data_IF_694586708484
#
_entry.id   IF_694586708484
#
_cell.length_a   1.000
_cell.length_b   1.000
_cell.length_c   1.000
_cell.angle_alpha   90.00
_cell.angle_beta   90.00
_cell.angle_gamma   90.00
#
_symmetry.space_group_name_H-M   'P 1'
#
loop_
_entity.id
_entity.type
_entity.pdbx_description
1 polymer ?
#
# COMPACT_ATOMS: atom_id res chain seq x y z
N UNK A 1 -62.16 -13.25 70.98
CA UNK A 1 -61.43 -11.67 69.71
C UNK A 1 -60.13 -12.49 69.19
N UNK A 2 -59.80 -12.07 68.34
CA UNK A 2 -58.74 -12.70 67.94
C UNK A 2 -57.72 -11.60 66.38
N UNK A 3 -56.97 -10.86 66.64
CA UNK A 3 -56.78 -9.27 65.97
C UNK A 3 -55.40 -9.80 65.22
N UNK A 4 -55.81 -10.11 64.27
CA UNK A 4 -54.79 -10.54 62.72
C UNK A 4 -53.66 -9.24 62.86
N UNK A 5 -52.72 -9.29 62.78
CA UNK A 5 -52.12 -8.08 62.06
C UNK A 5 -51.46 -8.69 60.98
N UNK A 6 -51.48 -7.88 60.22
CA UNK A 6 -50.62 -7.81 58.30
C UNK A 6 -49.53 -7.33 58.35
N UNK A 7 -48.96 -8.32 58.11
CA UNK A 7 -47.29 -7.97 57.93
C UNK A 7 -46.89 -7.54 56.38
N UNK A 8 -46.92 -6.30 56.06
CA UNK A 8 -46.48 -6.07 54.39
C UNK A 8 -45.28 -6.31 54.00
N UNK A 9 -44.82 -6.67 53.24
CA UNK A 9 -43.31 -6.99 53.11
C UNK A 9 -42.57 -5.95 52.34
N UNK A 10 -42.07 -5.41 52.77
CA UNK A 10 -41.14 -4.30 51.09
C UNK A 10 -40.56 -5.16 50.60
N UNK A 11 -40.76 -5.34 48.91
CA UNK A 11 -40.22 -5.74 48.44
C UNK A 11 -39.32 -4.72 47.54
N UNK A 12 -37.90 -4.70 47.79
CA UNK A 12 -36.98 -3.74 47.27
C UNK A 12 -36.62 -4.04 46.01
N UNK A 13 -37.04 -3.49 44.56
CA UNK A 13 -36.81 -4.04 43.55
C UNK A 13 -35.56 -2.83 42.94
N UNK A 14 -34.09 -3.63 43.34
CA UNK A 14 -33.41 -2.87 42.78
C UNK A 14 -33.28 -3.43 40.87
N UNK A 15 -33.43 -2.02 40.31
CA UNK A 15 -32.98 -1.60 39.15
C UNK A 15 -31.43 -1.75 38.83
N UNK A 16 -31.10 -3.08 38.50
CA UNK A 16 -29.78 -2.85 37.66
C UNK A 16 -29.59 -1.75 36.47
N UNK A 17 -29.13 -0.97 36.49
CA UNK A 17 -28.71 0.37 35.50
C UNK A 17 -27.46 -0.26 34.93
N UNK A 18 -27.84 -1.32 33.41
CA UNK A 18 -27.01 -1.53 32.49
C UNK A 18 -26.78 -0.38 31.63
N UNK A 19 -25.46 -0.51 32.20
CA UNK A 19 -24.83 1.25 31.22
C UNK A 19 -24.65 0.23 29.83
N UNK A 20 -25.76 0.83 28.87
CA UNK A 20 -25.54 0.68 27.59
C UNK A 20 -24.79 1.47 27.05
N UNK A 21 -23.36 0.72 26.62
CA UNK A 21 -22.75 1.95 25.57
C UNK A 21 -22.92 1.93 24.53
N UNK A 22 -23.55 3.72 24.57
CA UNK A 22 -24.06 4.11 23.52
C UNK A 22 -22.45 4.73 22.52
N UNK A 23 -21.99 3.95 21.68
CA UNK A 23 -21.04 4.18 20.84
C UNK A 23 -21.53 5.07 19.98
N UNK A 24 -21.36 6.18 19.50
CA UNK A 24 -21.17 6.78 18.28
C UNK A 24 -21.70 5.82 16.99
N UNK A 25 -22.79 5.46 16.35
CA UNK A 25 -22.81 4.67 15.41
C UNK A 25 -22.33 5.10 14.00
N UNK A 26 -21.02 6.30 14.10
CA UNK A 26 -20.23 6.66 13.16
C UNK A 26 -19.08 5.90 13.16
N UNK A 27 -18.74 5.89 14.27
CA UNK A 27 -17.30 4.84 14.70
C UNK A 27 -17.56 3.68 14.11
N UNK A 28 -16.35 2.92 13.27
CA UNK A 28 -16.57 1.70 12.87
C UNK A 28 -15.86 0.69 13.87
N UNK A 29 -16.55 -0.57 14.56
CA UNK A 29 -16.11 -1.54 15.42
C UNK A 29 -14.74 -1.84 15.01
N UNK A 30 -13.97 -1.60 16.10
CA UNK A 30 -12.56 -1.68 16.27
C UNK A 30 -12.36 -3.76 16.07
N UNK A 31 -11.22 -3.72 15.51
CA UNK A 31 -11.01 -5.10 16.20
C UNK A 31 -10.55 -5.30 17.72
N UNK A 32 -11.28 -6.28 18.34
CA UNK A 32 -10.88 -6.64 19.71
C UNK A 32 -9.45 -6.52 20.46
N UNK A 33 -9.10 -5.46 20.95
CA UNK A 33 -7.58 -5.34 21.76
C UNK A 33 -6.67 -4.92 20.79
N UNK A 34 -7.36 -4.13 19.58
CA UNK A 34 -6.80 -3.18 18.50
C UNK A 34 -7.54 -1.82 17.94
N UNK A 35 -8.12 -1.54 19.27
CA UNK A 35 -8.96 -0.10 18.86
C UNK A 35 -7.79 0.94 19.06
N UNK A 36 -8.71 2.02 19.00
CA UNK A 36 -7.46 3.73 18.65
C UNK A 36 -7.18 3.66 20.03
N UNK A 37 -7.39 3.25 21.25
CA UNK A 37 -6.65 3.00 22.93
C UNK A 37 -5.73 1.95 23.22
N UNK A 38 -5.72 1.26 22.24
CA UNK A 38 -4.72 -0.01 22.47
C UNK A 38 -3.38 -0.17 21.51
N UNK A 39 -3.38 1.08 20.70
CA UNK A 39 -2.34 1.69 19.57
C UNK A 39 -1.64 2.82 20.28
N UNK A 40 -0.06 1.76 20.26
CA UNK A 40 0.71 3.37 20.24
C UNK A 40 1.06 4.14 19.22
N UNK A 41 0.46 5.35 19.49
CA UNK A 41 0.58 6.30 18.47
C UNK A 41 1.64 7.60 18.21
N UNK A 42 1.81 8.46 17.07
CA UNK A 42 2.36 9.63 17.52
C UNK A 42 1.88 10.63 18.03
N UNK A 43 -0.03 10.41 17.70
CA UNK A 43 -0.87 11.57 18.51
C UNK A 43 -2.27 10.77 18.66
N UNK A 44 -2.00 10.34 19.83
CA UNK A 44 -3.40 9.94 20.54
C UNK A 44 -4.74 9.78 19.86
N UNK A 45 -5.41 8.96 19.49
CA UNK A 45 -6.69 9.20 18.94
C UNK A 45 -6.63 9.54 17.43
N UNK A 46 -5.46 9.78 16.61
CA UNK A 46 -4.70 10.16 15.27
C UNK A 46 -4.55 8.93 14.50
N UNK A 47 -4.86 8.22 13.38
CA UNK A 47 -3.88 7.51 12.85
C UNK A 47 -3.27 8.14 11.48
N UNK A 48 -1.27 8.39 11.94
CA UNK A 48 -0.76 9.36 11.00
C UNK A 48 -0.28 8.32 10.10
N UNK A 49 -0.29 8.24 8.86
CA UNK A 49 -0.01 7.71 7.50
C UNK A 49 1.06 8.23 6.34
N UNK A 50 2.17 7.78 6.83
CA UNK A 50 2.67 8.01 5.41
C UNK A 50 2.78 7.62 3.84
N UNK A 51 2.80 8.20 3.06
CA UNK A 51 3.08 8.57 1.91
C UNK A 51 3.92 8.98 1.07
N UNK A 52 4.88 8.85 0.08
CA UNK A 52 5.66 9.40 -0.92
C UNK A 52 4.79 10.78 -1.44
N UNK A 53 5.24 11.76 -2.20
CA UNK A 53 5.06 13.00 -2.60
C UNK A 53 6.14 13.54 -3.91
N UNK A 54 5.28 13.22 -5.21
CA UNK A 54 3.87 13.19 -5.88
C UNK A 54 3.17 11.80 -5.40
N UNK A 55 1.93 11.83 -5.02
CA UNK A 55 0.91 10.48 -5.15
C UNK A 55 0.76 10.20 -6.34
N UNK A 56 1.08 8.92 -6.45
CA UNK A 56 0.95 8.02 -8.34
C UNK A 56 -0.47 7.49 -8.57
N UNK A 57 -1.33 7.65 -9.31
CA UNK A 57 -2.34 6.53 -9.80
C UNK A 57 -1.34 5.13 -10.20
N UNK A 58 -1.90 4.02 -9.78
CA UNK A 58 -3.70 4.00 -9.56
C UNK A 58 -3.30 3.88 -7.56
N UNK A 59 -2.40 4.23 -7.38
CA UNK A 59 -2.35 3.96 -5.77
C UNK A 59 -3.03 5.16 -5.48
N UNK A 60 -2.70 5.99 -5.91
CA UNK A 60 -3.45 7.04 -5.18
C UNK A 60 -4.54 8.02 -6.17
N UNK A 61 -5.43 8.81 -5.57
CA UNK A 61 -6.16 9.70 -7.08
C UNK A 61 -6.74 10.47 -5.89
N UNK A 62 -7.76 10.85 -6.88
CA UNK A 62 -8.94 12.48 -6.15
C UNK A 62 -7.86 13.81 -6.50
N UNK A 63 -8.12 14.93 -6.81
CA UNK A 63 -7.67 16.35 -7.35
C UNK A 63 -6.86 16.56 -6.62
N UNK A 64 -5.87 16.93 -7.07
CA UNK A 64 -4.59 17.28 -6.53
C UNK A 64 -4.43 18.66 -5.24
N UNK A 65 -4.25 18.87 -4.48
CA UNK A 65 -4.30 19.17 -3.46
C UNK A 65 -2.85 19.50 -2.49
N UNK A 66 -2.88 20.91 -1.98
CA UNK A 66 -1.15 21.30 -1.47
C UNK A 66 -1.48 20.57 -0.37
N UNK A 67 -0.51 20.08 0.90
CA UNK A 67 0.95 19.89 -0.05
C UNK A 67 1.46 18.60 -1.22
N UNK A 68 -0.38 17.81 -1.24
CA UNK A 68 0.09 17.14 -2.30
C UNK A 68 -0.19 17.13 -3.49
N UNK A 69 0.81 16.44 -4.19
CA UNK A 69 1.41 15.98 -6.03
C UNK A 69 0.38 15.57 -6.59
N UNK A 70 -0.43 15.49 -7.91
CA UNK A 70 -0.83 14.99 -9.10
C UNK A 70 -1.85 13.93 -8.52
N UNK A 71 -2.29 13.39 -6.87
CA UNK A 71 -3.00 12.78 -6.56
C UNK A 71 -3.60 13.65 -4.79
N UNK A 72 -4.35 13.24 -4.27
CA UNK A 72 -4.64 13.57 -3.11
C UNK A 72 -4.71 12.45 -2.29
N UNK A 73 -4.06 11.91 -1.27
CA UNK A 73 -4.62 10.55 -0.45
C UNK A 73 -5.72 10.55 0.55
N UNK A 74 -5.66 12.27 1.11
CA UNK A 74 -7.49 12.08 1.86
C UNK A 74 -8.33 11.50 1.12
N UNK A 75 -8.49 11.99 -0.07
CA UNK A 75 -9.64 11.14 -1.31
C UNK A 75 -10.14 9.71 -0.31
N UNK A 76 -9.22 9.13 -0.48
CA UNK A 76 -9.90 7.21 -0.31
C UNK A 76 -9.98 6.90 -1.69
N UNK A 77 -9.48 7.80 -3.11
CA UNK A 77 -9.39 6.99 -3.87
C UNK A 77 -8.05 6.22 -4.44
N UNK A 78 -7.97 5.68 -5.11
CA UNK A 78 -6.74 4.91 -5.51
C UNK A 78 -6.72 3.52 -4.26
N UNK A 79 -6.20 2.54 -4.99
CA UNK A 79 -5.52 1.48 -4.09
C UNK A 79 -4.81 1.47 -3.22
N UNK A 80 -3.91 2.20 -2.68
CA UNK A 80 -3.23 2.53 -1.75
C UNK A 80 -4.24 3.24 -0.46
N UNK A 81 -4.72 4.29 -0.79
CA UNK A 81 -5.57 5.04 -0.11
C UNK A 81 -6.73 4.41 0.82
N UNK A 82 -7.22 3.67 -0.41
CA UNK A 82 -8.15 2.97 0.35
C UNK A 82 -8.15 1.57 0.98
N UNK A 83 -6.80 0.99 0.77
CA UNK A 83 -6.30 0.01 1.58
C UNK A 83 -6.26 0.80 3.09
N UNK A 84 -5.57 1.64 3.00
CA UNK A 84 -5.21 2.60 4.36
C UNK A 84 -6.40 2.87 5.19
N UNK A 85 -7.26 3.28 4.45
CA UNK A 85 -8.85 3.78 5.25
C UNK A 85 -9.73 2.19 5.91
N UNK A 86 -9.39 1.31 4.63
CA UNK A 86 -9.82 0.06 5.52
C UNK A 86 -9.19 -0.25 6.13
N UNK A 87 -7.80 -0.43 6.61
CA UNK A 87 -6.99 -0.60 7.65
C UNK A 87 -7.11 0.08 8.92
N UNK A 88 -7.67 1.27 8.62
CA UNK A 88 -8.25 2.33 10.33
C UNK A 88 -9.31 1.96 10.34
N UNK A 89 -10.69 1.84 9.24
CA UNK A 89 -11.73 1.84 9.77
C UNK A 89 -11.48 0.21 10.87
N UNK A 90 -10.68 -1.08 10.10
CA UNK A 90 -11.03 -2.23 11.29
C UNK A 90 -9.86 -2.01 12.50
N UNK A 91 -9.09 -1.19 12.79
CA UNK A 91 -8.60 -0.28 13.89
C UNK A 91 -9.60 0.74 14.87
N UNK A 92 -10.77 1.05 14.06
CA UNK A 92 -11.68 1.87 15.09
C UNK A 92 -11.28 3.24 14.42
N UNK A 93 -10.71 3.86 13.57
CA UNK A 93 -10.66 5.20 13.33
C UNK A 93 -11.35 5.47 12.21
N UNK A 94 -12.08 6.63 12.59
CA UNK A 94 -13.17 7.77 10.96
C UNK A 94 -12.04 7.96 10.54
N UNK A 95 -12.90 8.23 9.36
CA UNK A 95 -11.87 9.00 8.00
C UNK A 95 -11.28 10.64 8.78
N UNK A 96 -12.03 11.08 9.33
CA UNK A 96 -11.19 12.18 10.27
C UNK A 96 -10.31 12.32 10.76
N UNK A 97 -10.28 10.98 11.72
CA UNK A 97 -9.19 10.40 12.20
C UNK A 97 -7.76 10.08 11.86
N UNK A 98 -7.44 10.09 10.70
CA UNK A 98 -6.13 9.93 9.84
C UNK A 98 -6.13 11.62 8.93
N UNK A 99 -4.67 11.16 9.70
CA UNK A 99 -3.55 12.09 9.05
C UNK A 99 -3.02 11.50 8.15
N UNK A 100 -2.45 12.55 6.86
CA UNK A 100 -1.74 12.03 5.73
C UNK A 100 0.00 13.20 6.04
N UNK A 101 0.82 12.69 6.00
CA UNK A 101 1.72 13.02 6.01
C UNK A 101 3.48 12.51 4.81
N UNK A 102 3.48 13.36 4.21
CA UNK A 102 4.45 13.62 2.87
C UNK A 102 6.04 12.73 3.78
N UNK A 103 6.46 11.89 2.96
CA UNK A 103 7.55 11.65 3.60
C UNK A 103 8.43 10.99 2.42
N UNK A 104 9.61 11.13 1.61
CA UNK A 104 10.79 10.29 0.72
C UNK A 104 10.44 9.23 0.80
N UNK A 105 10.38 8.42 -0.23
CA UNK A 105 9.84 6.50 -0.36
C UNK A 105 11.41 6.41 0.49
N UNK A 106 12.32 6.49 0.38
CA UNK A 106 13.94 5.77 0.77
C UNK A 106 13.59 5.77 2.10
N UNK A 107 13.19 6.76 2.76
CA UNK A 107 13.21 7.69 3.84
C UNK A 107 12.21 6.48 4.93
N UNK A 108 11.12 5.75 4.42
CA UNK A 108 10.13 5.17 5.57
C UNK A 108 11.01 3.86 5.97
N UNK A 109 12.14 3.29 5.54
CA UNK A 109 12.93 1.97 5.59
C UNK A 109 14.45 2.51 6.20
N UNK A 110 14.79 3.34 6.14
CA UNK A 110 16.35 4.12 6.48
C UNK A 110 15.95 3.90 8.22
N UNK A 111 17.09 3.59 8.66
CA UNK A 111 17.58 4.01 10.10
C UNK A 111 16.67 5.24 10.59
N UNK A 112 16.28 5.18 11.95
CA UNK A 112 15.91 6.94 12.22
C UNK A 112 14.28 6.89 12.80
N UNK A 113 14.21 7.71 13.74
CA UNK A 113 12.58 8.13 14.24
C UNK A 113 11.68 8.23 12.88
N UNK A 114 10.40 7.57 13.18
CA UNK A 114 9.05 7.95 11.20
C UNK A 114 8.76 8.71 11.88
N UNK A 115 7.89 9.87 11.12
CA UNK A 115 7.22 10.75 11.45
C UNK A 115 5.66 10.23 10.83
N UNK A 116 5.85 8.49 10.95
CA UNK A 116 4.07 8.38 10.25
C UNK A 116 4.40 7.24 11.73
N UNK A 117 2.81 6.69 11.62
CA UNK A 117 2.25 5.55 12.63
C UNK A 117 2.56 4.12 11.41
N UNK A 118 1.81 4.54 10.71
CA UNK A 118 2.39 3.16 9.24
C UNK A 118 2.69 4.33 7.90
N UNK A 119 2.86 3.15 6.82
CA UNK A 119 3.60 3.79 5.80
C UNK A 119 3.14 3.04 4.39
N UNK A 120 2.68 3.66 3.25
CA UNK A 120 2.42 2.72 1.98
C UNK A 120 2.19 3.54 1.17
N UNK A 121 3.59 2.96 0.50
CA UNK A 121 4.19 3.74 -0.90
C UNK A 121 4.65 2.60 -1.85
N UNK A 122 3.88 1.44 -2.34
CA UNK A 122 4.54 -0.36 -3.01
C UNK A 122 5.56 -0.26 -2.46
N UNK A 123 6.03 -0.66 -1.13
CA UNK A 123 6.72 -1.04 -0.38
C UNK A 123 6.93 -2.10 -0.56
N UNK A 124 8.05 -3.19 -1.23
CA UNK A 124 8.16 -4.83 -1.22
C UNK A 124 8.86 -4.75 0.36
N UNK A 125 8.20 -5.89 0.90
CA UNK A 125 9.38 -6.65 1.97
C UNK A 125 10.39 -7.22 1.44
N UNK A 126 11.70 -6.44 1.69
CA UNK A 126 12.57 -7.29 1.81
C UNK A 126 13.53 -7.39 2.97
N UNK A 127 14.49 -8.50 3.30
CA UNK A 127 15.14 -8.63 4.72
C UNK A 127 16.17 -7.54 4.71
N UNK A 128 16.95 -6.80 3.80
CA UNK A 128 17.09 -5.74 4.13
C UNK A 128 16.69 -4.20 4.67
N UNK A 129 15.60 -3.67 4.24
CA UNK A 129 14.73 -2.94 4.34
C UNK A 129 14.04 -3.46 6.42
N UNK A 130 13.59 -4.56 6.24
CA UNK A 130 13.58 -5.14 7.56
C UNK A 130 14.32 -5.15 8.63
N UNK A 131 15.55 -4.96 8.24
CA UNK A 131 16.27 -4.20 9.77
C UNK A 131 16.22 -3.19 10.36
N UNK A 132 15.93 -2.03 9.59
CA UNK A 132 15.18 -0.55 10.29
C UNK A 132 13.77 -0.35 10.10
N UNK A 133 13.00 -1.16 9.67
CA UNK A 133 11.56 -0.87 9.77
C UNK A 133 10.46 -2.26 10.05
N UNK A 134 9.24 -2.27 10.69
CA UNK A 134 8.43 -3.16 10.79
C UNK A 134 8.23 -3.46 9.47
N UNK A 135 7.64 -4.21 9.23
CA UNK A 135 6.57 -4.63 8.00
C UNK A 135 5.09 -5.71 8.62
N UNK A 136 4.12 -5.29 7.60
CA UNK A 136 3.06 -5.73 7.84
C UNK A 136 2.99 -7.07 7.04
N UNK A 137 2.16 -8.07 7.20
CA UNK A 137 1.80 -8.90 6.23
C UNK A 137 1.20 -8.68 4.62
N UNK A 138 1.28 -8.87 3.72
CA UNK A 138 1.12 -8.77 2.38
C UNK A 138 -0.27 -8.15 2.38
N UNK A 139 -0.64 -6.58 1.56
CA UNK A 139 -1.46 -6.33 0.97
C UNK A 139 -1.72 -6.44 -0.52
N UNK A 140 -0.87 -6.47 -1.13
CA UNK A 140 -0.54 -6.90 -2.43
C UNK A 140 0.60 -7.82 -2.90
N UNK A 141 0.53 -8.65 -3.61
CA UNK A 141 1.48 -9.28 -4.53
C UNK A 141 1.59 -8.90 -6.06
N UNK A 142 3.16 -8.90 -6.06
CA UNK A 142 3.81 -7.79 -7.31
C UNK A 142 4.28 -8.82 -7.89
N UNK A 143 4.19 -8.50 -9.26
CA UNK A 143 5.53 -9.36 -10.45
C UNK A 143 6.03 -7.77 -11.02
N UNK A 144 7.46 -8.13 -11.64
CA UNK A 144 7.71 -6.95 -12.51
C UNK A 144 7.14 -7.06 -13.61
N UNK A 145 7.12 -5.78 -14.59
CA UNK A 145 6.87 -5.56 -15.84
C UNK A 145 7.78 -5.04 -16.51
N UNK A 146 7.74 -4.83 -17.86
CA UNK A 146 8.36 -4.34 -18.92
C UNK A 146 7.28 -3.12 -20.02
N UNK A 147 8.07 -1.86 -19.59
CA UNK A 147 7.29 -0.37 -20.31
C UNK A 147 7.89 -0.09 -21.43
N UNK A 148 7.44 0.25 -22.71
CA UNK A 148 8.30 0.44 -23.96
C UNK A 148 7.54 1.61 -24.78
N UNK A 149 8.32 2.11 -25.78
CA UNK A 149 7.74 2.87 -26.28
C UNK A 149 6.86 1.80 -27.89
N UNK A 150 5.20 2.40 -27.76
CA UNK A 150 4.25 1.34 -29.04
C UNK A 150 5.30 1.56 -30.36
N UNK A 151 5.76 0.30 -31.22
CA UNK A 151 6.26 0.64 -32.55
C UNK A 151 8.02 0.75 -32.57
N UNK A 152 8.80 0.24 -30.61
CA UNK A 152 10.00 0.04 -30.76
C UNK A 152 9.99 -1.51 -31.03
N UNK A 153 11.18 -1.91 -31.39
CA UNK A 153 11.97 -3.32 -31.45
C UNK A 153 11.75 -4.09 -30.26
N UNK A 154 11.31 -3.83 -29.07
CA UNK A 154 11.71 -4.23 -28.09
C UNK A 154 10.01 -4.61 -27.35
N UNK A 155 8.91 -4.17 -27.64
CA UNK A 155 7.62 -3.80 -28.20
C UNK A 155 7.00 -5.27 -28.29
N UNK A 156 7.81 -5.93 -29.19
CA UNK A 156 7.33 -7.38 -29.81
C UNK A 156 8.16 -8.57 -29.27
N UNK A 157 8.53 -7.86 -27.88
CA UNK A 157 9.50 -9.30 -27.04
C UNK A 157 8.74 -9.93 -26.34
N UNK A 158 8.65 -11.30 -25.87
CA UNK A 158 8.00 -12.27 -25.78
C UNK A 158 8.38 -12.61 -24.82
N UNK A 159 9.34 -12.95 -25.01
CA UNK A 159 10.76 -13.50 -23.99
C UNK A 159 11.52 -13.05 -22.91
N UNK A 160 11.55 -12.98 -21.68
CA UNK A 160 13.07 -12.72 -21.01
C UNK A 160 14.38 -12.62 -21.71
N UNK A 161 14.96 -13.96 -22.30
CA UNK A 161 15.87 -13.58 -22.76
C UNK A 161 15.71 -12.36 -24.04
N UNK A 162 14.97 -12.63 -24.63
CA UNK A 162 14.56 -11.48 -25.73
C UNK A 162 14.83 -9.87 -25.67
N UNK A 163 14.72 -9.90 -24.04
CA UNK A 163 15.02 -8.36 -23.42
C UNK A 163 16.71 -8.32 -23.50
N UNK A 164 17.50 -9.06 -23.47
CA UNK A 164 18.97 -9.02 -23.08
C UNK A 164 19.59 -7.86 -23.87
N UNK A 165 19.24 -7.65 -25.57
CA UNK A 165 19.89 -7.04 -26.23
C UNK A 165 19.34 -4.86 -25.49
N UNK A 166 18.28 -5.29 -25.14
CA UNK A 166 18.34 -3.77 -25.44
C UNK A 166 18.82 -2.94 -24.25
N UNK A 167 18.42 -1.60 -23.85
CA UNK A 167 18.84 -1.06 -23.10
C UNK A 167 17.42 -0.52 -21.70
N UNK A 168 17.74 -1.14 -21.03
CA UNK A 168 17.22 -1.08 -19.86
C UNK A 168 17.24 -0.26 -18.81
N UNK A 169 16.32 0.39 -18.25
CA UNK A 169 16.35 1.34 -17.15
C UNK A 169 15.29 1.03 -16.08
N UNK A 170 16.19 1.50 -14.83
CA UNK A 170 15.52 0.86 -13.48
C UNK A 170 15.53 2.20 -12.53
N UNK A 171 14.83 2.23 -11.57
CA UNK A 171 15.26 2.94 -10.43
C UNK A 171 16.22 2.22 -9.32
N UNK A 172 16.77 3.01 -8.74
CA UNK A 172 17.75 2.51 -8.01
C UNK A 172 16.92 2.38 -6.88
N UNK A 173 17.84 1.06 -5.78
CA UNK A 173 17.11 0.80 -5.06
C UNK A 173 15.88 -0.03 -4.52
N UNK A 174 15.41 -0.35 -6.14
CA UNK A 174 14.19 -1.22 -6.54
C UNK A 174 14.39 -2.34 -6.59
N UNK A 175 13.14 -3.67 -6.44
CA UNK A 175 13.19 -5.03 -6.86
C UNK A 175 13.35 -5.21 -8.25
N UNK A 176 12.94 -3.95 -8.73
CA UNK A 176 13.19 -4.40 -10.48
C UNK A 176 14.78 -4.56 -10.39
N UNK A 177 15.49 -3.35 -9.91
CA UNK A 177 16.66 -3.38 -10.09
C UNK A 177 17.41 -4.66 -10.06
N UNK A 178 17.13 -4.84 -8.79
CA UNK A 178 17.60 -6.59 -8.53
C UNK A 178 17.20 -7.58 -9.43
N UNK A 179 15.74 -7.33 -9.87
CA UNK A 179 15.03 -8.69 -11.22
C UNK A 179 15.89 -8.37 -12.50
N UNK A 180 16.27 -6.97 -12.91
CA UNK A 180 17.09 -7.21 -14.26
C UNK A 180 18.17 -7.46 -13.69
N UNK A 181 19.29 -7.35 -12.75
CA UNK A 181 20.26 -7.82 -12.81
C UNK A 181 20.61 -9.47 -13.03
N UNK A 182 19.67 -9.97 -11.78
CA UNK A 182 19.48 -11.09 -11.34
C UNK A 182 19.12 -12.42 -12.34
N UNK A 183 18.04 -11.86 -13.06
CA UNK A 183 17.30 -12.93 -13.64
C UNK A 183 17.31 -12.55 -15.73
N UNK A 184 16.68 -10.93 -15.70
CA UNK A 184 17.05 -10.82 -17.11
C UNK A 184 18.29 -10.67 -17.48
N UNK A 185 19.82 -10.19 -16.73
CA UNK A 185 20.85 -10.11 -17.42
C UNK A 185 20.96 -9.08 -18.65
N UNK A 186 20.87 -8.54 -19.01
CA UNK A 186 21.04 -7.35 -19.99
C UNK A 186 22.37 -7.50 -20.61
N UNK A 187 22.51 -7.57 -22.03
CA UNK A 187 23.99 -7.29 -22.72
C UNK A 187 24.83 -6.52 -22.29
N UNK A 188 24.18 -5.08 -21.55
CA UNK A 188 24.87 -3.55 -21.16
C UNK A 188 24.26 -3.95 -19.41
N UNK A 189 24.77 -3.06 -18.82
CA UNK A 189 24.29 -2.75 -17.39
C UNK A 189 23.31 -1.95 -17.57
N UNK A 190 21.90 -2.32 -16.39
CA UNK A 190 20.85 -0.97 -16.40
C UNK A 190 21.22 0.02 -16.79
N UNK A 191 20.09 1.00 -17.27
CA UNK A 191 20.58 2.50 -16.89
C UNK A 191 19.54 2.34 -15.60
N UNK A 192 20.20 3.05 -14.79
CA UNK A 192 19.72 3.68 -13.13
C UNK A 192 19.47 4.74 -12.95
N UNK A 193 18.54 5.53 -12.65
CA UNK A 193 17.37 6.86 -12.37
C UNK A 193 17.25 6.84 -10.68
N UNK A 194 17.31 8.00 -10.55
CA UNK A 194 17.16 8.40 -9.07
C UNK A 194 15.31 7.95 -8.56
N UNK A 195 14.37 8.49 -9.55
CA UNK A 195 13.36 8.06 -9.85
C UNK A 195 12.69 7.50 -11.10
N UNK A 196 11.48 6.58 -10.83
CA UNK A 196 10.46 6.42 -12.16
C UNK A 196 10.54 7.47 -12.98
N UNK A 197 10.35 8.35 -12.32
CA UNK A 197 9.82 9.69 -13.23
C UNK A 197 11.20 9.96 -14.35
N UNK A 198 12.36 9.96 -13.69
CA UNK A 198 13.64 9.92 -14.38
C UNK A 198 13.60 9.21 -15.46
N UNK A 199 13.43 7.86 -15.35
CA UNK A 199 13.74 7.01 -16.52
C UNK A 199 12.63 6.86 -17.13
N UNK A 200 11.39 7.10 -16.99
CA UNK A 200 10.02 7.37 -17.57
C UNK A 200 10.67 8.88 -18.91
N UNK A 201 11.03 10.11 -18.17
CA UNK A 201 11.61 10.66 -19.20
C UNK A 201 12.74 9.92 -20.15
N UNK A 202 13.64 9.67 -19.70
CA UNK A 202 14.61 8.61 -20.45
C UNK A 202 14.11 8.18 -21.79
N UNK A 203 12.97 7.09 -21.38
CA UNK A 203 11.88 6.60 -22.06
C UNK A 203 11.69 7.16 -23.25
N UNK A 204 10.94 8.27 -22.69
CA UNK A 204 10.32 9.54 -23.61
C UNK A 204 11.53 9.90 -24.73
N UNK A 205 12.58 10.21 -24.27
CA UNK A 205 13.53 10.97 -24.81
C UNK A 205 14.62 10.25 -25.64
N UNK A 206 13.85 8.49 -25.67
CA UNK A 206 14.72 7.58 -26.64
C UNK A 206 16.15 6.95 -26.19
N UNK A 207 15.88 7.38 -25.01
CA UNK A 207 18.05 7.25 -24.48
C UNK A 207 18.10 5.70 -23.97
N UNK A 208 17.12 5.12 -23.75
CA UNK A 208 16.75 3.90 -23.01
C UNK A 208 15.38 3.14 -23.76
N UNK A 209 15.34 1.94 -24.09
CA UNK A 209 14.41 0.89 -24.96
C UNK A 209 13.03 0.22 -24.34
N UNK A 210 13.53 0.63 -22.63
CA UNK A 210 12.54 0.34 -22.13
C UNK A 210 12.80 0.69 -20.56
N UNK A 211 11.82 0.58 -19.89
CA UNK A 211 11.82 0.57 -18.16
C UNK A 211 10.97 -0.94 -17.72
N UNK A 212 11.84 -1.37 -16.27
CA UNK A 212 11.25 -2.03 -15.73
C UNK A 212 10.64 -1.81 -14.27
N UNK A 213 9.62 -2.29 -13.72
CA UNK A 213 8.74 -1.09 -13.10
C UNK A 213 7.53 -2.27 -12.25
N UNK A 214 7.44 -2.33 -11.49
CA UNK A 214 6.13 -2.57 -10.72
C UNK A 214 4.97 -2.80 -11.90
N UNK A 215 4.17 -4.19 -12.42
CA UNK A 215 3.18 -4.04 -12.80
C UNK A 215 1.90 -3.30 -12.68
N UNK A 216 1.16 -2.68 -11.32
CA UNK A 216 0.16 -1.86 -11.24
C UNK A 216 0.46 -0.67 -11.71
N UNK A 217 1.78 0.05 -11.19
CA UNK A 217 2.62 1.45 -12.32
C UNK A 217 2.11 1.33 -13.39
N UNK A 218 2.07 0.42 -14.27
CA UNK A 218 2.40 0.15 -15.87
C UNK A 218 1.45 1.28 -16.65
N UNK A 219 -0.14 0.78 -15.95
CA UNK A 219 -1.44 1.44 -16.48
C UNK A 219 -1.43 3.08 -16.34
N UNK A 220 -0.44 3.74 -15.45
CA UNK A 220 -0.55 5.04 -15.50
C UNK A 220 0.20 5.26 -16.00
N UNK A 221 1.86 4.61 -16.26
CA UNK A 221 2.55 5.27 -17.18
C UNK A 221 2.47 5.03 -18.92
N UNK A 222 1.54 4.02 -19.20
CA UNK A 222 1.66 3.57 -20.90
C UNK A 222 0.39 4.64 -21.35
N UNK A 223 -0.28 5.18 -20.38
CA UNK A 223 -1.86 5.94 -20.77
C UNK A 223 -1.15 7.57 -20.25
N UNK A 224 -0.74 7.70 -19.13
CA UNK A 224 -0.75 9.01 -19.00
C UNK A 224 0.71 9.53 -19.02
N UNK A 225 1.73 9.22 -18.85
CA UNK A 225 3.24 9.15 -18.87
C UNK A 225 4.04 9.08 -20.24
N UNK A 226 3.78 8.58 -20.91
CA UNK A 226 4.17 8.23 -22.36
C UNK A 226 3.27 8.94 -23.42
N UNK A 227 3.88 8.95 -24.81
CA UNK A 227 3.04 9.65 -25.52
C UNK A 227 2.42 8.55 -26.27
N UNK A 228 3.18 7.62 -26.02
CA UNK A 228 2.94 6.19 -26.77
C UNK A 228 3.33 5.11 -26.37
N UNK A 229 2.62 4.86 -25.19
CA UNK A 229 3.47 3.51 -24.33
C UNK A 229 2.73 2.35 -24.48
N UNK A 230 3.47 1.33 -24.31
CA UNK A 230 3.04 -0.19 -24.81
C UNK A 230 3.37 -0.87 -23.10
N UNK A 231 2.65 -2.01 -22.76
CA UNK A 231 3.69 -2.68 -21.77
C UNK A 231 3.70 -4.26 -22.78
N UNK A 232 5.09 -4.23 -22.35
CA UNK A 232 5.73 -5.23 -23.28
C UNK A 232 5.32 -6.59 -22.48
N UNK A 233 5.57 -7.10 -21.24
CA UNK A 233 4.87 -8.14 -20.56
C UNK A 233 5.46 -7.58 -19.42
N UNK A 234 4.39 -8.84 -18.38
CA UNK A 234 4.87 -8.68 -17.10
C UNK A 234 6.21 -10.13 -16.97
N UNK A 235 6.78 -9.87 -16.13
CA UNK A 235 8.22 -10.66 -15.12
C UNK A 235 7.88 -11.98 -14.93
N UNK A 236 8.32 -12.95 -15.33
CA UNK A 236 7.35 -14.42 -14.32
C UNK A 236 8.43 -14.04 -12.67
N UNK A 237 7.21 -14.82 -11.90
CA UNK A 237 7.70 -14.43 -10.57
C UNK A 237 9.24 -16.16 -10.40
N UNK A 238 9.80 -15.10 -9.78
CA UNK A 238 11.95 -15.88 -9.83
C UNK A 238 11.47 -15.82 -7.70
N UNK A 239 12.06 -17.29 -7.53
CA UNK A 239 11.97 -17.38 -6.04
C UNK A 239 11.00 -16.78 -4.90
N UNK A 240 10.76 -16.42 -3.81
CA UNK A 240 9.78 -15.93 -3.36
C UNK A 240 8.91 -14.76 -3.90
N UNK A 241 7.49 -15.04 -3.87
CA UNK A 241 6.68 -14.41 -4.29
C UNK A 241 6.72 -12.82 -3.68
N UNK A 242 7.30 -11.95 -4.44
CA UNK A 242 6.94 -10.49 -4.16
C UNK A 242 5.80 -9.70 -3.48
N UNK A 243 5.72 -8.81 -2.80
CA UNK A 243 4.61 -8.54 -1.75
C UNK A 243 4.88 -6.83 -1.43
N UNK A 244 3.68 -6.19 -1.37
CA UNK A 244 3.95 -5.24 -0.24
C UNK A 244 3.56 -5.47 0.62
N UNK A 245 4.50 -4.49 1.77
CA UNK A 245 4.07 -4.55 3.04
C UNK A 245 3.70 -2.79 4.33
N UNK A 246 2.71 -2.62 4.73
CA UNK A 246 2.79 -1.66 5.35
C UNK A 246 3.91 -1.75 6.12
N UNK A 247 4.45 -0.44 6.06
CA UNK A 247 5.69 -0.39 7.01
C UNK A 247 5.35 0.76 8.16
N UNK A 248 6.30 0.14 9.05
CA UNK A 248 5.69 0.82 10.11
C UNK A 248 7.45 0.87 11.28
N UNK A 249 7.55 2.13 12.45
CA UNK A 249 9.09 2.19 13.13
C UNK A 249 9.07 0.75 13.58
N UNK A 250 10.90 0.25 13.01
CA UNK A 250 11.01 -0.59 13.72
C UNK A 250 10.70 -0.29 15.24
N UNK A 251 10.48 -2.21 15.82
CA UNK A 251 9.96 -2.62 16.90
C UNK A 251 8.62 -2.19 17.00
N UNK A 252 7.74 -1.49 16.53
CA UNK A 252 6.56 -1.11 16.80
C UNK A 252 5.28 -2.33 16.65
N UNK A 253 4.88 -2.03 18.39
CA UNK A 253 3.86 -3.33 18.74
C UNK A 253 2.25 -2.94 18.37
N UNK A 254 2.48 -1.93 17.02
CA UNK A 254 1.43 -2.29 16.22
C UNK A 254 1.00 -3.03 15.16
N UNK A 255 2.04 -3.70 14.92
CA UNK A 255 2.19 -4.87 13.61
C UNK A 255 1.54 -5.67 14.03
N UNK A 256 0.96 -6.53 14.92
CA UNK A 256 -0.19 -7.43 15.53
C UNK A 256 -1.10 -6.73 14.90
N UNK A 257 -1.77 -5.63 15.40
CA UNK A 257 -2.86 -5.24 15.15
C UNK A 257 -3.25 -4.80 13.67
N UNK A 258 -2.52 -4.25 13.05
CA UNK A 258 -2.16 -3.88 11.34
C UNK A 258 -2.65 -5.43 10.68
N UNK A 259 -1.38 -6.43 11.41
CA UNK A 259 -1.80 -7.87 10.55
C UNK A 259 -3.18 -8.03 10.73
N UNK A 260 -3.65 -8.16 11.88
CA UNK A 260 -5.03 -8.98 12.19
C UNK A 260 -6.31 -7.79 10.85
N UNK A 261 -5.78 -6.66 11.22
CA UNK A 261 -6.88 -5.88 10.03
C UNK A 261 -6.27 -6.48 8.70
N UNK A 262 -5.30 -6.38 8.57
CA UNK A 262 -5.08 -7.02 6.87
C UNK A 262 -5.48 -8.45 6.60
N UNK A 263 -5.08 -9.40 7.61
CA UNK A 263 -6.38 -10.67 7.84
C UNK A 263 -7.64 -10.93 7.47
N UNK A 264 -8.19 -9.49 8.36
CA UNK A 264 -9.69 -9.82 8.05
C UNK A 264 -9.84 -9.01 7.00
N UNK A 265 -9.47 -7.76 6.31
CA UNK A 265 -9.87 -7.65 4.85
C UNK A 265 -9.67 -8.74 3.98
N UNK A 266 -8.73 -9.50 4.14
CA UNK A 266 -8.45 -10.10 2.80
C UNK A 266 -9.76 -11.59 2.99
N UNK A 267 -9.99 -11.70 4.04
CA UNK A 267 -10.74 -13.53 4.38
C UNK A 267 -12.03 -12.39 4.18
N UNK A 268 -12.87 -11.35 3.85
CA UNK A 268 -13.40 -10.76 3.67
C UNK A 268 -13.87 -10.25 2.38
N UNK A 269 -12.89 -10.36 1.22
CA UNK A 269 -13.01 -10.29 0.30
C UNK A 269 -12.52 -8.53 -0.30
N UNK A 270 -12.37 -7.69 0.64
CA UNK A 270 -12.19 -6.37 1.04
C UNK A 270 -11.06 -6.28 0.40
N UNK A 271 -9.80 -6.58 0.18
CA UNK A 271 -8.70 -6.52 -0.40
C UNK A 271 -8.29 -7.04 -1.99
N UNK A 272 -9.45 -7.90 -2.06
CA UNK A 272 -9.91 -8.29 -3.70
C UNK A 272 -10.57 -7.58 -4.46
N UNK A 273 -11.52 -7.21 -3.82
CA UNK A 273 -12.43 -5.88 -4.37
C UNK A 273 -11.77 -4.72 -4.40
N UNK A 274 -11.03 -4.11 -3.53
CA UNK A 274 -9.76 -2.85 -4.01
C UNK A 274 -8.96 -3.70 -5.49
N UNK A 275 -8.37 -4.13 -5.46
CA UNK A 275 -7.71 -4.73 -6.41
C UNK A 275 -8.40 -4.69 -7.62
N UNK A 276 -9.76 -5.37 -8.18
CA UNK A 276 -10.52 -5.26 -9.24
C UNK A 276 -10.79 -3.98 -9.46
N UNK A 277 -11.16 -2.70 -8.38
CA UNK A 277 -11.71 -1.81 -8.70
C UNK A 277 -10.74 -0.29 -9.04
N UNK A 278 -9.42 -1.02 -8.77
CA UNK A 278 -7.98 0.38 -9.11
C UNK A 278 -6.87 -0.11 -9.78
N UNK A 279 -6.41 -1.54 -9.81
CA UNK A 279 -5.41 -2.03 -10.38
C UNK A 279 -5.97 -2.60 -11.81
N UNK A 280 -4.93 -2.15 -13.01
CA UNK A 280 -5.07 -2.60 -14.13
C UNK A 280 -5.26 -4.59 -14.02
N UNK A 281 -6.13 -5.12 -15.01
CA UNK A 281 -6.19 -6.42 -14.88
C UNK A 281 -5.60 -6.79 -16.34
N UNK A 282 -4.45 -7.80 -16.29
CA UNK A 282 -3.94 -8.19 -17.63
C UNK A 282 -2.71 -8.08 -18.54
N UNK A 283 -1.63 -8.13 -18.39
CA UNK A 283 -0.82 -8.25 -19.42
C UNK A 283 -0.36 -9.62 -19.82
N UNK A 284 0.10 -10.61 -20.86
CA UNK A 284 1.00 -11.54 -21.09
C UNK A 284 1.79 -11.32 -19.85
N UNK A 285 2.30 -12.52 -19.95
CA UNK A 285 3.76 -12.77 -19.12
C UNK A 285 4.75 -13.35 -20.46
N UNK A 286 5.82 -12.76 -20.38
CA UNK A 286 7.28 -13.02 -21.16
C UNK A 286 7.69 -14.41 -20.48
N UNK A 287 7.56 -15.37 -21.36
CA UNK A 287 7.96 -16.57 -21.27
C UNK A 287 9.71 -16.62 -21.29
#
# INVERSE_FOLDING_TARGET
>A
MRVGGLVVGLIVLALGLAATATGDPSTPAAIRGCGKGDLTLLKQGTLTIGTDNPAFPPFFGGAEKKPWKISNPYSGQGYESAVAYAVASQLGFTKKQVAWTPLVWTASFKPGKKPFDIYLAQISYLPERAKNAAFSNSYYFVNQAVVANAGSPIARVKTMAGLRPYKLGVTIGTTAYDYVNSFVKPSQKPNVYDSQTDAVSALNAKQIDGIVVDFPSTGYIVNVQLENGVIVGRLPTRGTREHFGIVLPKDSPNVRCVNRALNRLWANGTIKALQNRWIAKGAPELR
#
